data_IF_783665739912
#
_entry.id   IF_783665739912
#
_cell.length_a   1.000
_cell.length_b   1.000
_cell.length_c   1.000
_cell.angle_alpha   90.00
_cell.angle_beta   90.00
_cell.angle_gamma   90.00
#
_symmetry.space_group_name_H-M   'P 1'
#
loop_
_entity.id
_entity.type
_entity.pdbx_description
1 polymer ?
#
# COMPACT_ATOMS: atom_id res chain seq x y z
N UNK A 1 -4.97 -38.76 -3.84
CA UNK A 1 -4.73 -37.21 -3.56
C UNK A 1 -4.19 -36.42 -4.50
N UNK A 2 -2.98 -37.06 -5.46
CA UNK A 2 -2.70 -36.48 -7.17
C UNK A 2 -3.72 -35.60 -7.96
N UNK A 3 -4.90 -36.44 -8.22
CA UNK A 3 -5.56 -35.35 -9.53
C UNK A 3 -6.49 -34.55 -8.87
N UNK A 4 -6.88 -34.45 -7.85
CA UNK A 4 -7.28 -33.48 -7.16
C UNK A 4 -6.63 -32.07 -7.64
N UNK A 5 -5.16 -32.19 -6.65
CA UNK A 5 -4.29 -30.94 -6.97
C UNK A 5 -3.99 -30.40 -8.60
N UNK A 6 -4.32 -31.43 -9.06
CA UNK A 6 -3.91 -31.34 -10.73
C UNK A 6 -4.91 -30.15 -11.43
N UNK A 7 -6.30 -31.08 -10.91
CA UNK A 7 -7.70 -30.00 -11.32
C UNK A 7 -7.88 -28.73 -10.73
N UNK A 8 -7.40 -28.70 -9.17
CA UNK A 8 -7.64 -27.06 -8.76
C UNK A 8 -6.65 -26.45 -9.12
N UNK A 9 -5.29 -26.74 -9.63
CA UNK A 9 -4.32 -26.31 -10.19
C UNK A 9 -4.36 -25.59 -11.54
N UNK A 10 -5.29 -26.31 -12.45
CA UNK A 10 -5.82 -26.10 -13.23
C UNK A 10 -6.98 -25.08 -13.50
N UNK A 11 -7.89 -25.33 -12.57
CA UNK A 11 -9.04 -24.17 -12.69
C UNK A 11 -8.19 -22.96 -12.50
N UNK A 12 -7.79 -22.70 -11.28
CA UNK A 12 -6.65 -21.37 -11.09
C UNK A 12 -6.23 -20.93 -12.39
N UNK A 13 -5.30 -21.93 -13.42
CA UNK A 13 -5.00 -21.06 -14.61
C UNK A 13 -5.55 -20.59 -15.22
N UNK A 14 -7.04 -21.18 -15.22
CA UNK A 14 -8.59 -20.80 -16.57
C UNK A 14 -8.94 -19.88 -16.06
N UNK A 15 -8.95 -19.45 -14.35
CA UNK A 15 -9.74 -18.67 -13.34
C UNK A 15 -9.12 -17.26 -14.02
N UNK A 16 -7.49 -17.46 -13.32
CA UNK A 16 -6.57 -16.52 -13.68
C UNK A 16 -6.87 -15.73 -15.60
N UNK A 17 -6.65 -16.64 -16.30
CA UNK A 17 -6.36 -16.69 -17.70
C UNK A 17 -7.91 -14.79 -17.76
N UNK A 18 -8.91 -15.98 -17.84
CA UNK A 18 -10.46 -14.80 -18.04
C UNK A 18 -10.42 -13.68 -16.72
N UNK A 19 -10.14 -13.69 -15.76
CA UNK A 19 -9.74 -12.46 -14.82
C UNK A 19 -9.14 -11.42 -15.63
N UNK A 20 -7.61 -11.82 -16.39
CA UNK A 20 -7.14 -11.15 -16.91
C UNK A 20 -7.30 -10.53 -18.30
N UNK A 21 -7.87 -11.11 -19.20
CA UNK A 21 -8.85 -11.21 -20.34
C UNK A 21 -9.96 -10.10 -19.69
N UNK A 22 -10.82 -10.10 -18.52
CA UNK A 22 -11.47 -9.37 -18.11
C UNK A 22 -11.36 -8.00 -17.53
N UNK A 23 -9.93 -7.76 -17.09
CA UNK A 23 -9.26 -6.85 -16.62
C UNK A 23 -8.38 -6.19 -17.82
N UNK A 24 -8.40 -6.94 -19.40
CA UNK A 24 -7.73 -6.10 -20.24
C UNK A 24 -8.60 -5.60 -21.10
N UNK A 25 -9.99 -5.77 -20.83
CA UNK A 25 -10.96 -5.45 -22.20
C UNK A 25 -12.23 -4.40 -21.10
N UNK A 26 -12.18 -4.37 -19.59
CA UNK A 26 -13.34 -3.52 -18.62
C UNK A 26 -12.33 -2.94 -17.44
N UNK A 27 -10.88 -3.23 -17.83
CA UNK A 27 -10.09 -1.99 -16.94
C UNK A 27 -10.19 -2.87 -15.58
N UNK A 28 -9.01 -2.69 -14.72
CA UNK A 28 -9.14 -2.73 -12.96
C UNK A 28 -9.68 -1.92 -12.76
N UNK A 29 -10.81 -2.11 -11.37
CA UNK A 29 -11.17 -1.40 -10.50
C UNK A 29 -12.18 -0.28 -11.50
N UNK A 30 -12.57 -1.08 -12.81
CA UNK A 30 -13.57 0.51 -13.80
C UNK A 30 -14.64 0.61 -12.36
N UNK A 31 -15.33 0.03 -11.59
CA UNK A 31 -16.65 0.02 -10.67
C UNK A 31 -16.02 1.12 -9.87
N UNK A 32 -15.14 1.45 -9.39
CA UNK A 32 -14.84 2.74 -9.12
C UNK A 32 -14.60 3.94 -9.57
N UNK A 33 -14.35 3.89 -10.57
CA UNK A 33 -14.16 4.81 -11.43
C UNK A 33 -15.04 6.30 -10.84
N UNK A 34 -14.53 7.08 -10.95
CA UNK A 34 -15.09 8.96 -10.22
C UNK A 34 -15.79 8.64 -9.06
N UNK A 35 -15.35 7.24 -8.36
CA UNK A 35 -16.04 7.41 -6.81
C UNK A 35 -14.77 7.82 -6.03
N UNK A 36 -15.24 8.61 -4.62
CA UNK A 36 -14.25 9.38 -4.06
C UNK A 36 -13.13 8.20 -3.39
N UNK A 37 -12.03 8.42 -3.50
CA UNK A 37 -10.98 7.77 -2.50
C UNK A 37 -11.18 6.98 -1.60
N UNK A 38 -11.83 8.21 -0.74
CA UNK A 38 -11.72 7.50 0.69
C UNK A 38 -13.24 6.75 0.81
N UNK A 39 -13.92 7.16 0.24
CA UNK A 39 -14.78 5.95 0.27
C UNK A 39 -14.84 4.67 -0.15
N UNK A 40 -14.06 4.29 -1.53
CA UNK A 40 -13.48 3.14 -1.30
C UNK A 40 -12.71 2.47 -0.51
N UNK A 41 -11.88 2.99 -0.13
CA UNK A 41 -11.13 2.29 1.40
C UNK A 41 -11.45 1.88 2.42
N UNK A 42 -12.33 2.95 2.44
CA UNK A 42 -13.87 2.54 3.49
C UNK A 42 -14.62 1.43 3.51
N UNK A 43 -14.77 1.43 2.53
CA UNK A 43 -15.92 0.40 1.90
C UNK A 43 -15.06 -1.24 1.78
N UNK A 44 -13.19 -0.94 1.60
CA UNK A 44 -12.89 -2.48 1.58
C UNK A 44 -12.64 -2.82 2.87
N UNK A 45 -12.48 -2.10 4.03
CA UNK A 45 -12.12 -2.51 5.38
C UNK A 45 -13.42 -2.49 6.01
N UNK A 46 -14.94 -2.03 5.42
CA UNK A 46 -15.75 -2.66 5.95
C UNK A 46 -16.42 -3.70 5.49
N UNK A 47 -16.35 -4.28 4.54
CA UNK A 47 -16.33 -5.62 3.75
C UNK A 47 -15.42 -6.68 3.66
N UNK A 48 -13.82 -6.25 4.55
CA UNK A 48 -13.25 -7.15 4.56
C UNK A 48 -12.62 -7.89 2.96
N UNK A 49 -12.59 -6.54 1.72
CA UNK A 49 -12.34 -7.26 0.53
C UNK A 49 -11.10 -7.46 0.48
N UNK A 50 -10.05 -7.48 1.24
CA UNK A 50 -8.75 -7.95 1.32
C UNK A 50 -8.06 -8.92 2.32
N UNK A 51 -9.45 -9.33 3.03
CA UNK A 51 -9.07 -10.71 4.14
C UNK A 51 -9.80 -10.45 5.62
N UNK A 52 -9.92 -11.34 5.99
CA UNK A 52 -10.45 -11.27 7.60
C UNK A 52 -9.27 -12.52 8.52
N UNK A 53 -8.95 -11.37 9.62
CA UNK A 53 -8.42 -12.44 10.64
C UNK A 53 -9.25 -13.32 11.13
N UNK A 54 -8.78 -14.82 11.69
CA UNK A 54 -9.95 -15.49 12.86
C UNK A 54 -10.66 -15.06 13.58
N UNK A 55 -10.40 -13.84 13.76
CA UNK A 55 -11.36 -13.04 14.80
C UNK A 55 -12.52 -12.22 13.63
N UNK A 56 -12.64 -12.40 12.51
CA UNK A 56 -13.07 -11.99 11.41
C UNK A 56 -13.19 -10.52 11.30
N UNK A 57 -12.24 -9.83 12.12
CA UNK A 57 -11.70 -8.57 11.64
C UNK A 57 -10.53 -7.90 10.42
N UNK A 58 -11.27 -7.16 9.05
CA UNK A 58 -10.74 -6.62 8.15
C UNK A 58 -9.09 -6.47 8.53
N UNK A 59 -8.45 -7.09 6.74
CA UNK A 59 -7.04 -6.74 7.23
C UNK A 59 -6.61 -6.19 6.21
N UNK A 60 -5.37 -5.80 6.22
CA UNK A 60 -4.52 -5.35 4.73
C UNK A 60 -4.41 -5.79 3.59
N UNK A 61 -4.37 -7.25 3.86
CA UNK A 61 -4.33 -8.18 3.05
C UNK A 61 -2.51 -9.26 2.95
N UNK A 62 -2.85 -10.44 2.40
CA UNK A 62 -1.44 -11.06 2.32
C UNK A 62 -0.42 -10.12 2.44
N UNK A 63 -0.31 -9.05 1.69
CA UNK A 63 1.22 -8.35 1.64
C UNK A 63 1.34 -8.15 3.08
N UNK A 64 1.18 -7.70 3.81
CA UNK A 64 0.85 -7.35 5.19
C UNK A 64 0.49 -7.98 6.18
N UNK A 65 0.41 -9.64 5.97
CA UNK A 65 0.65 -10.03 6.86
C UNK A 65 1.06 -11.70 6.79
N UNK A 66 1.33 -11.96 5.51
CA UNK A 66 2.57 -13.52 5.13
C UNK A 66 3.81 -12.88 5.73
N UNK A 67 4.10 -14.03 6.80
CA UNK A 67 5.78 -13.59 6.97
C UNK A 67 6.72 -13.79 5.88
N UNK A 68 7.10 -14.61 5.14
CA UNK A 68 7.67 -14.46 4.09
C UNK A 68 7.77 -13.23 3.37
N UNK A 69 6.50 -12.47 3.42
CA UNK A 69 6.74 -11.13 2.90
C UNK A 69 6.85 -9.96 3.88
N UNK A 70 6.67 -9.85 5.26
CA UNK A 70 6.60 -9.08 6.39
C UNK A 70 7.43 -9.42 6.69
N UNK A 71 8.29 -10.09 7.17
CA UNK A 71 10.14 -10.63 7.94
C UNK A 71 10.80 -9.74 7.10
N UNK A 72 11.51 -9.92 5.98
CA UNK A 72 12.33 -9.32 5.31
C UNK A 72 12.12 -7.48 5.39
N UNK A 73 11.21 -7.13 4.84
CA UNK A 73 10.81 -5.97 5.30
C UNK A 73 10.82 -5.20 6.26
N UNK A 74 10.71 -5.95 7.82
CA UNK A 74 11.00 -5.31 8.53
C UNK A 74 12.47 -5.18 9.16
N UNK A 75 12.83 -6.46 9.01
CA UNK A 75 14.25 -6.31 9.07
C UNK A 75 15.09 -5.17 7.94
N UNK A 76 14.69 -4.84 6.81
CA UNK A 76 15.64 -3.97 6.18
C UNK A 76 14.71 -2.47 7.12
N UNK A 77 14.17 -2.16 7.33
CA UNK A 77 13.70 -1.30 7.82
C UNK A 77 13.82 -0.67 8.56
N UNK A 78 13.97 -1.99 9.82
CA UNK A 78 14.81 -1.80 11.43
C UNK A 78 16.15 -1.01 11.50
N UNK A 79 16.81 -2.10 10.55
CA UNK A 79 18.14 -1.73 10.43
C UNK A 79 18.57 -0.57 9.77
N UNK A 80 17.75 -0.02 8.86
CA UNK A 80 17.64 1.20 8.06
C UNK A 80 17.72 2.62 9.20
N UNK A 81 16.19 2.49 9.90
CA UNK A 81 15.92 3.20 10.79
C UNK A 81 16.91 3.10 12.03
N UNK A 82 17.59 2.17 12.67
CA UNK A 82 19.04 2.25 13.31
C UNK A 82 19.94 3.12 12.76
N UNK A 83 20.31 2.71 11.59
CA UNK A 83 21.58 2.92 10.76
C UNK A 83 21.27 4.83 10.17
N UNK A 84 20.17 5.21 9.64
CA UNK A 84 19.95 6.57 9.51
C UNK A 84 19.19 7.00 10.80
N UNK A 85 19.39 6.69 12.38
CA UNK A 85 18.91 7.65 13.19
C UNK A 85 17.60 8.19 13.04
N UNK A 86 17.02 7.22 12.92
CA UNK A 86 15.52 8.42 12.62
C UNK A 86 14.86 8.19 14.24
N UNK A 87 14.63 9.66 14.16
CA UNK A 87 13.48 9.90 15.53
C UNK A 87 12.10 9.87 15.00
N UNK A 88 12.12 10.29 13.89
CA UNK A 88 10.35 10.62 13.25
C UNK A 88 9.89 9.81 12.22
N UNK A 89 8.78 9.17 12.65
CA UNK A 89 8.50 8.04 10.99
C UNK A 89 7.10 8.30 10.71
N UNK A 90 6.83 8.86 9.44
CA UNK A 90 5.73 9.29 8.40
C UNK A 90 5.12 7.71 8.01
N UNK A 91 4.01 7.24 8.66
CA UNK A 91 3.46 5.92 7.79
C UNK A 91 2.64 6.08 7.28
N UNK A 92 2.58 6.19 5.95
CA UNK A 92 2.12 6.87 4.72
C UNK A 92 1.16 5.82 4.78
N UNK A 93 0.15 5.26 4.80
CA UNK A 93 -1.10 4.44 4.36
C UNK A 93 -0.96 2.72 5.17
N UNK A 94 -0.95 3.34 6.90
CA UNK A 94 -0.71 2.51 7.58
C UNK A 94 -1.55 1.04 7.34
N UNK A 95 -2.24 0.98 6.94
CA UNK A 95 -4.02 0.04 7.01
C UNK A 95 -4.07 -0.62 8.63
N UNK A 96 -4.00 -1.73 8.54
CA UNK A 96 -4.43 -2.43 10.07
C UNK A 96 -3.26 -2.21 10.78
N UNK A 97 -2.40 -1.84 10.83
CA UNK A 97 -0.90 -1.37 11.26
C UNK A 97 -0.40 -2.53 12.26
N UNK A 98 -0.12 -3.72 11.22
CA UNK A 98 0.42 -5.16 11.22
C UNK A 98 2.14 -5.03 11.39
N UNK A 99 2.00 -3.89 10.48
CA UNK A 99 3.65 -3.70 10.11
C UNK A 99 3.93 -2.60 10.96
N UNK A 100 3.37 -1.22 11.29
CA UNK A 100 3.67 0.06 12.11
C UNK A 100 3.76 -0.29 13.25
N UNK A 101 3.20 -2.21 13.86
CA UNK A 101 3.52 -2.36 15.41
C UNK A 101 4.45 -2.47 15.58
N UNK A 102 5.21 -3.36 14.36
CA UNK A 102 6.41 -4.27 14.69
C UNK A 102 7.81 -2.99 14.40
N UNK A 103 7.57 -2.14 13.84
CA UNK A 103 8.49 -0.97 13.67
C UNK A 103 8.34 -0.03 14.84
N UNK A 104 7.47 0.39 15.18
CA UNK A 104 7.37 1.90 15.94
C UNK A 104 8.02 2.28 17.07
N UNK A 105 8.83 0.56 17.88
CA UNK A 105 9.68 0.51 18.70
C UNK A 105 11.32 1.04 18.19
N UNK A 106 11.48 1.52 17.00
CA UNK A 106 12.89 1.78 16.34
C UNK A 106 13.09 3.09 15.97
N UNK A 107 11.69 4.52 16.50
CA UNK A 107 11.89 5.47 16.74
C UNK A 107 11.09 6.00 17.81
N UNK A 108 11.46 7.64 18.02
CA UNK A 108 10.71 8.54 19.16
C UNK A 108 9.39 8.96 19.04
N UNK A 109 9.45 8.64 17.84
CA UNK A 109 7.90 9.37 17.19
C UNK A 109 7.36 8.65 15.83
N UNK A 110 5.86 7.86 16.10
CA UNK A 110 5.47 7.08 14.71
C UNK A 110 4.24 7.56 14.99
N UNK A 111 3.77 8.30 13.19
CA UNK A 111 2.66 8.54 13.34
C UNK A 111 2.34 7.79 11.68
N UNK A 112 1.03 7.13 12.27
CA UNK A 112 0.35 6.50 11.31
C UNK A 112 -0.54 6.76 10.72
N UNK A 113 -0.48 7.35 9.33
CA UNK A 113 -1.46 7.95 8.47
C UNK A 113 -2.41 6.83 7.16
N UNK A 114 -3.79 6.94 7.34
CA UNK A 114 -4.38 6.28 6.61
C UNK A 114 -5.66 7.17 5.87
N UNK A 115 -6.25 7.13 5.10
CA UNK A 115 -7.03 7.74 4.29
C UNK A 115 -8.67 7.42 5.06
N UNK A 116 -8.62 5.73 5.44
CA UNK A 116 -9.88 5.18 5.80
C UNK A 116 -10.04 5.28 7.50
N UNK A 117 -10.94 6.08 7.78
CA UNK A 117 -11.42 6.84 9.27
C UNK A 117 -11.67 5.06 9.85
N UNK A 118 -12.50 4.02 9.32
CA UNK A 118 -12.95 3.16 9.62
C UNK A 118 -11.58 2.24 10.17
N UNK A 119 -10.50 2.01 9.67
CA UNK A 119 -9.24 1.61 9.95
C UNK A 119 -8.65 1.87 10.74
N UNK A 120 -8.62 3.47 11.01
CA UNK A 120 -8.01 4.25 11.97
C UNK A 120 -8.62 4.35 13.63
N UNK A 121 -9.65 4.63 13.58
CA UNK A 121 -10.66 4.65 14.42
C UNK A 121 -10.63 2.66 15.41
N UNK A 122 -9.92 1.85 14.40
CA UNK A 122 -9.99 0.08 14.88
C UNK A 122 -8.46 0.15 15.91
N UNK A 123 -7.45 1.17 14.95
CA UNK A 123 -6.12 0.68 15.68
C UNK A 123 -6.39 2.00 16.78
N UNK A 124 -6.87 2.42 16.49
CA UNK A 124 -6.66 3.77 17.89
C UNK A 124 -6.87 2.95 18.97
N UNK A 125 -8.01 2.00 19.01
CA UNK A 125 -8.65 1.35 20.12
C UNK A 125 -7.58 0.05 20.18
N UNK A 126 -6.98 -0.32 19.58
CA UNK A 126 -6.09 -1.48 19.99
C UNK A 126 -4.82 -0.97 20.28
N UNK A 127 -4.35 -0.16 19.71
CA UNK A 127 -3.05 0.07 19.81
C UNK A 127 -2.92 2.00 20.96
N UNK A 128 -2.66 1.58 21.99
CA UNK A 128 -1.96 2.18 22.68
C UNK A 128 -0.53 2.66 23.19
N UNK A 129 0.46 3.09 22.54
CA UNK A 129 1.63 3.80 22.66
C UNK A 129 2.08 4.66 22.75
N UNK A 130 2.53 5.62 23.33
CA UNK A 130 3.17 6.81 23.89
C UNK A 130 3.76 7.32 22.98
N UNK A 131 4.59 6.74 22.03
CA UNK A 131 5.41 7.69 20.98
C UNK A 131 4.44 7.14 19.39
N UNK A 132 2.98 6.78 19.38
CA UNK A 132 2.27 6.64 18.26
C UNK A 132 0.95 7.34 17.96
N UNK A 133 1.02 8.08 16.88
CA UNK A 133 -0.05 9.25 16.93
C UNK A 133 -1.17 8.40 15.43
N UNK A 134 -2.22 8.20 15.00
CA UNK A 134 -2.96 8.07 14.05
C UNK A 134 -3.87 9.15 13.62
N UNK A 135 -3.00 9.19 12.26
CA UNK A 135 -3.35 10.82 11.54
C UNK A 135 -4.61 10.05 10.39
N UNK A 136 -5.75 10.97 10.39
CA UNK A 136 -6.19 11.05 9.56
C UNK A 136 -5.79 11.50 7.80
N UNK A 137 -5.58 11.08 6.48
CA UNK A 137 -4.64 11.12 5.69
C UNK A 137 -4.78 11.03 4.22
N UNK A 138 -5.53 11.85 3.30
CA UNK A 138 -5.37 11.86 1.58
C UNK A 138 -4.17 12.24 1.29
N UNK A 139 -3.30 11.40 0.68
CA UNK A 139 -1.83 11.45 0.12
C UNK A 139 -1.89 12.56 -0.83
N UNK A 140 -3.13 12.26 -1.45
CA UNK A 140 -3.08 13.27 -2.73
C UNK A 140 -3.35 14.80 -2.77
N UNK A 141 -4.24 14.71 -1.43
CA UNK A 141 -5.30 16.33 -1.32
C UNK A 141 -4.28 16.37 -0.07
N UNK A 142 -4.18 16.34 0.99
CA UNK A 142 -3.87 17.12 1.98
C UNK A 142 -2.27 17.45 2.23
N UNK A 143 -2.23 18.28 3.37
CA UNK A 143 -0.81 18.57 3.60
C UNK A 143 -0.39 17.21 4.38
N UNK A 144 1.52 16.96 3.57
CA UNK A 144 2.14 15.99 4.57
C UNK A 144 2.60 16.42 6.32
N UNK A 145 2.46 15.55 6.79
CA UNK A 145 3.07 16.03 8.17
C UNK A 145 4.76 15.97 7.52
N UNK A 146 4.98 16.36 8.71
CA UNK A 146 6.98 16.63 8.50
C UNK A 146 7.57 15.34 9.42
N UNK A 147 8.46 14.75 8.88
CA UNK A 147 9.24 13.69 9.72
C UNK A 147 10.79 13.12 8.99
N UNK A 148 11.29 12.77 9.73
CA UNK A 148 12.95 12.11 9.09
C UNK A 148 12.83 11.22 8.41
N UNK A 149 11.56 10.13 8.19
CA UNK A 149 11.67 9.13 6.89
C UNK A 149 10.14 9.25 6.84
N UNK A 150 9.56 9.03 5.82
CA UNK A 150 8.46 8.68 5.14
C UNK A 150 8.37 6.98 4.87
N UNK A 151 7.73 5.77 5.13
CA UNK A 151 7.28 4.96 4.55
C UNK A 151 6.03 5.29 3.82
N UNK A 152 6.27 4.64 2.77
CA UNK A 152 4.95 3.92 1.76
C UNK A 152 5.03 2.71 1.48
N UNK A 153 4.65 1.86 2.06
CA UNK A 153 4.26 0.22 1.55
C UNK A 153 3.01 -0.37 1.16
N UNK A 154 3.29 -0.81 -0.20
CA UNK A 154 1.82 -1.28 -1.03
C UNK A 154 0.87 -0.14 -1.28
N UNK A 155 1.40 0.88 -0.73
CA UNK A 155 -0.14 1.52 -1.08
C UNK A 155 -0.25 2.43 -2.38
N UNK A 156 0.68 3.15 -3.05
CA UNK A 156 0.81 3.58 -4.73
C UNK A 156 -0.04 2.70 -5.59
N UNK A 157 0.53 1.30 -5.22
CA UNK A 157 -0.15 0.43 -6.61
C UNK A 157 -2.24 0.25 -6.16
N UNK A 158 -2.34 0.95 -5.23
CA UNK A 158 -4.15 0.71 -5.28
C UNK A 158 -4.48 2.34 -5.60
N UNK A 159 -3.93 3.14 -6.11
CA UNK A 159 -3.84 4.56 -6.12
C UNK A 159 -4.09 4.74 -7.79
N UNK A 160 -5.03 5.85 -8.23
CA UNK A 160 -5.10 6.36 -9.98
C UNK A 160 -3.42 7.42 -9.77
N UNK A 161 -3.67 7.16 -11.14
CA UNK A 161 -1.90 8.06 -11.86
C UNK A 161 -2.26 9.36 -11.13
N UNK A 162 -3.48 9.84 -11.79
CA UNK A 162 -3.63 11.51 -11.22
C UNK A 162 -3.21 11.22 -9.57
N UNK A 163 -3.92 10.60 -8.62
CA UNK A 163 -3.44 10.83 -7.46
C UNK A 163 -1.52 10.36 -6.84
N UNK A 164 -0.99 9.65 -7.34
CA UNK A 164 0.06 9.35 -7.42
C UNK A 164 1.32 10.55 -7.75
N UNK A 165 0.81 11.17 -9.16
CA UNK A 165 1.38 12.33 -9.23
C UNK A 165 1.13 13.19 -8.54
N UNK A 166 -0.16 13.58 -7.96
CA UNK A 166 -0.22 14.82 -7.18
C UNK A 166 0.46 14.65 -5.79
N UNK A 167 0.86 13.36 -5.40
CA UNK A 167 1.65 12.86 -4.28
C UNK A 167 3.56 13.33 -4.43
N UNK A 168 3.86 13.10 -5.59
CA UNK A 168 4.77 13.00 -6.22
C UNK A 168 5.09 14.42 -6.42
N UNK A 169 4.30 15.06 -7.13
CA UNK A 169 4.49 16.99 -7.11
C UNK A 169 4.75 17.73 -5.62
N UNK A 170 4.08 17.13 -4.69
CA UNK A 170 3.87 17.64 -3.57
C UNK A 170 5.80 17.42 -2.44
N UNK A 171 6.31 15.73 -2.77
CA UNK A 171 7.75 15.47 -2.55
C UNK A 171 8.75 16.30 -3.53
N UNK A 172 8.36 16.54 -4.81
CA UNK A 172 9.66 17.05 -5.71
C UNK A 172 9.65 18.67 -5.32
N UNK A 173 8.00 19.30 -5.28
CA UNK A 173 8.52 20.40 -4.67
C UNK A 173 9.05 21.14 -2.95
N UNK A 174 8.61 20.23 -2.78
CA UNK A 174 9.42 20.70 -1.24
C UNK A 174 8.62 19.42 -0.83
N UNK A 175 9.97 18.37 -0.58
CA UNK A 175 10.03 17.24 0.10
C UNK A 175 9.77 17.13 2.05
N UNK A 176 8.82 17.08 3.00
CA UNK A 176 8.92 17.13 4.32
C UNK A 176 9.83 15.81 4.89
N UNK A 177 10.57 15.05 4.27
CA UNK A 177 11.30 13.81 4.84
C UNK A 177 12.67 14.16 3.97
N UNK A 178 13.64 13.87 5.00
CA UNK A 178 14.77 13.02 4.80
C UNK A 178 15.62 12.29 3.76
N UNK A 179 13.91 11.41 4.05
CA UNK A 179 14.23 9.44 3.70
C UNK A 179 13.03 9.20 2.72
N UNK A 180 12.57 8.59 1.74
CA UNK A 180 11.69 8.18 1.32
C UNK A 180 11.59 6.42 1.31
N UNK A 181 11.07 5.87 2.20
CA UNK A 181 11.33 4.02 2.47
C UNK A 181 9.76 3.67 1.39
N UNK A 182 9.81 3.77 0.09
CA UNK A 182 9.06 3.27 -0.71
C UNK A 182 9.02 1.83 -1.12
N UNK A 183 8.38 1.24 -1.66
CA UNK A 183 7.72 -0.63 -1.57
C UNK A 183 6.83 -0.90 -2.24
N UNK A 184 7.14 -1.17 -3.61
CA UNK A 184 5.87 -1.44 -4.52
C UNK A 184 5.93 -2.97 -4.86
N UNK A 185 4.44 -3.90 -5.71
CA UNK A 185 5.25 -4.84 -6.34
C UNK A 185 5.41 -4.68 -7.52
N UNK A 186 6.56 -5.56 -8.29
CA UNK A 186 6.65 -5.18 -9.47
C UNK A 186 6.22 -6.34 -10.22
N UNK A 187 6.00 -6.65 -11.61
CA UNK A 187 5.86 -7.73 -12.21
C UNK A 187 7.38 -8.76 -12.40
N UNK A 188 7.34 -9.80 -12.09
CA UNK A 188 8.10 -11.01 -12.56
C UNK A 188 8.51 -10.78 -14.12
N UNK A 189 8.10 -10.61 -14.90
CA UNK A 189 8.92 -10.39 -16.24
C UNK A 189 9.42 -9.12 -16.22
N UNK A 190 10.54 -9.25 -17.26
CA UNK A 190 11.82 -8.36 -17.31
C UNK A 190 11.19 -7.18 -18.48
N UNK A 191 10.64 -7.29 -19.10
CA UNK A 191 9.53 -6.44 -19.81
C UNK A 191 8.45 -6.37 -19.38
N UNK A 192 8.02 -5.33 -18.89
CA UNK A 192 6.31 -4.80 -19.13
C UNK A 192 6.15 -3.62 -19.12
N UNK A 193 4.85 -2.95 -19.07
CA UNK A 193 4.64 -1.36 -19.13
C UNK A 193 4.49 -0.80 -17.93
N UNK A 194 5.20 0.18 -17.48
CA UNK A 194 5.29 1.04 -15.71
C UNK A 194 4.40 1.82 -16.31
N UNK A 195 3.66 1.70 -15.00
CA UNK A 195 2.52 3.13 -14.55
C UNK A 195 1.17 3.15 -15.20
N UNK A 196 0.92 2.17 -15.71
CA UNK A 196 -0.44 1.89 -16.57
C UNK A 196 -1.35 2.37 -15.33
N UNK A 197 -2.35 3.22 -16.22
CA UNK A 197 -3.61 4.15 -14.81
C UNK A 197 -4.42 3.13 -14.87
N UNK A 198 -5.01 3.04 -13.26
CA UNK A 198 -6.47 2.42 -13.38
C UNK A 198 -6.97 3.78 -12.39
N UNK A 199 -8.22 3.33 -11.86
CA UNK A 199 -9.15 3.81 -10.77
C UNK A 199 -8.21 3.46 -9.65
N UNK A 200 -8.65 4.12 -8.87
CA UNK A 200 -8.22 3.66 -7.01
C UNK A 200 -9.50 2.62 -6.67
N UNK A 201 -8.56 1.87 -5.98
CA UNK A 201 -9.10 0.09 -5.80
C UNK A 201 -8.36 -1.39 -4.99
N UNK A 202 -8.88 -1.78 -4.84
CA UNK A 202 -8.15 -3.07 -4.19
C UNK A 202 -7.51 -4.07 -4.78
N UNK A 203 -7.35 -3.90 -6.47
CA UNK A 203 -6.84 -4.41 -7.32
C UNK A 203 -5.21 -3.96 -7.87
N UNK A 204 -4.14 -4.76 -7.80
CA UNK A 204 -3.16 -3.91 -8.00
C UNK A 204 -2.82 -3.99 -9.65
N UNK A 205 -1.60 -3.27 -9.95
CA UNK A 205 -1.16 -3.31 -11.72
C UNK A 205 -0.94 -4.61 -12.31
N UNK A 206 -0.55 -5.40 -11.08
CA UNK A 206 0.16 -6.97 -11.75
C UNK A 206 -1.03 -7.41 -12.49
N UNK A 207 -2.21 -7.45 -11.98
CA UNK A 207 -3.55 -8.07 -12.46
C UNK A 207 -3.33 -7.55 -14.56
N UNK A 208 -2.71 -6.43 -14.68
CA UNK A 208 -2.67 -6.11 -16.49
C UNK A 208 -0.92 -5.75 -16.40
N UNK A 209 -0.48 -6.76 -15.94
CA UNK A 209 1.28 -6.71 -15.89
C UNK A 209 1.87 -5.28 -15.95
N UNK A 210 1.46 -4.47 -15.40
CA UNK A 210 1.90 -3.43 -14.40
C UNK A 210 2.61 -3.43 -13.38
N UNK A 211 3.75 -2.43 -12.86
CA UNK A 211 3.82 -2.04 -11.84
C UNK A 211 4.23 -0.63 -11.56
N UNK A 212 4.35 0.13 -10.14
CA UNK A 212 4.56 1.84 -10.32
C UNK A 212 6.14 2.04 -10.26
N UNK A 213 6.88 2.53 -11.00
CA UNK A 213 8.35 2.87 -10.61
C UNK A 213 7.78 4.86 -11.41
N UNK A 214 8.37 5.23 -10.08
CA UNK A 214 8.00 6.57 -9.84
C UNK A 214 8.99 7.51 -10.39
N UNK A 215 10.12 7.04 -10.52
CA UNK A 215 11.03 7.77 -11.62
C UNK A 215 11.31 7.90 -13.02
N UNK A 216 9.53 7.46 -13.05
CA UNK A 216 9.45 7.38 -14.70
C UNK A 216 8.29 8.06 -15.02
N UNK A 217 7.96 8.24 -16.51
CA UNK A 217 6.87 9.20 -16.85
C UNK A 217 5.47 7.85 -16.13
N UNK A 218 4.32 8.38 -15.85
CA UNK A 218 4.08 9.92 -15.65
C UNK A 218 4.68 10.90 -13.89
N UNK A 219 5.57 10.47 -13.41
CA UNK A 219 5.39 10.52 -11.87
C UNK A 219 6.85 11.36 -11.99
N UNK A 220 7.70 11.00 -12.43
CA UNK A 220 9.39 11.76 -12.26
C UNK A 220 9.79 12.00 -10.87
N UNK A 221 9.36 11.21 -10.21
CA UNK A 221 9.79 11.62 -8.95
C UNK A 221 11.72 11.67 -9.05
N UNK A 222 11.52 12.74 -8.45
CA UNK A 222 13.29 13.50 -8.08
C UNK A 222 13.96 13.04 -6.88
N UNK A 223 15.02 12.63 -7.19
CA UNK A 223 15.95 12.03 -5.78
C UNK A 223 17.02 13.11 -5.91
N UNK A 224 16.91 13.65 -4.57
CA UNK A 224 17.74 14.72 -4.30
C UNK A 224 19.11 13.80 -3.76
#
# INVERSE_FOLDING_TARGET
>A
MMKKLLKKSTLNKIQNFFSHLKYKTIGLDHKYKGVNTQDVFEKIYKEGIWGKNDKGESTSGPGSHEIEIVKPYINAASKLFKKLKISKVIDLGCGDFNIGEKLVSYCDHYVACDISKVILERNKKKFKLDNLNFLHLNLSKDVLPEGDLATVRQVLQHLSNSEIKSFVEKINKKSPYKFLLITEQLPLKKSFIPNLDKPSGPKIRLGIDSGIILDQQPFNLKYI
#
